data_IF_249960057654
#
_entry.id   IF_249960057654
#
_cell.length_a   1.000
_cell.length_b   1.000
_cell.length_c   1.000
_cell.angle_alpha   90.00
_cell.angle_beta   90.00
_cell.angle_gamma   90.00
#
_symmetry.space_group_name_H-M   'P 1'
#
loop_
_entity.id
_entity.type
_entity.pdbx_description
1 polymer ?
#
# COMPACT_ATOMS: atom_id res chain seq x y z
N UNK A 1 16.36 -12.96 -0.31
CA UNK A 1 17.54 -13.79 0.29
C UNK A 1 17.38 -14.97 0.78
N UNK A 2 18.10 -16.27 0.78
CA UNK A 2 18.02 -17.14 0.84
C UNK A 2 17.76 -17.66 2.59
N UNK A 3 18.46 -17.11 3.11
CA UNK A 3 18.35 -16.55 5.06
C UNK A 3 17.11 -15.84 5.40
N UNK A 4 16.11 -15.60 4.67
CA UNK A 4 15.28 -14.58 5.06
C UNK A 4 14.01 -15.05 4.32
N UNK A 5 13.28 -16.11 4.81
CA UNK A 5 12.13 -16.54 4.20
C UNK A 5 10.50 -15.65 4.48
N UNK A 6 9.88 -15.54 3.49
CA UNK A 6 9.35 -14.08 3.85
C UNK A 6 9.37 -12.91 4.04
N UNK A 7 10.77 -12.52 3.28
CA UNK A 7 10.94 -11.04 3.04
C UNK A 7 10.43 -10.11 2.30
N UNK A 8 9.73 -11.34 1.42
CA UNK A 8 9.00 -10.16 -0.13
C UNK A 8 7.86 -10.09 0.74
N UNK A 9 6.83 -10.77 1.33
CA UNK A 9 5.67 -10.85 2.09
C UNK A 9 6.12 -9.60 2.69
N UNK A 10 6.95 -10.03 3.67
CA UNK A 10 6.92 -8.79 4.76
C UNK A 10 7.23 -7.56 4.22
N UNK A 11 7.60 -7.49 3.17
CA UNK A 11 8.25 -5.81 2.74
C UNK A 11 6.51 -5.09 1.80
N UNK A 12 6.04 -6.37 1.46
CA UNK A 12 4.40 -5.74 0.95
C UNK A 12 3.95 -5.24 2.17
N UNK A 13 3.79 -5.91 3.52
CA UNK A 13 2.82 -5.15 4.51
C UNK A 13 3.80 -4.02 4.64
N UNK A 14 4.67 -3.94 5.13
CA UNK A 14 5.77 -2.53 5.51
C UNK A 14 5.63 -1.45 3.76
N UNK A 15 5.25 -1.60 3.30
CA UNK A 15 4.71 -0.45 2.13
C UNK A 15 3.67 0.31 2.54
N UNK A 16 2.36 -0.02 3.42
CA UNK A 16 1.47 0.61 3.74
C UNK A 16 1.79 1.67 4.53
N UNK A 17 2.96 1.84 5.30
CA UNK A 17 3.16 2.30 6.96
C UNK A 17 3.81 3.24 6.99
N UNK A 18 3.96 4.05 5.98
CA UNK A 18 4.49 5.20 5.50
C UNK A 18 5.80 5.58 4.40
N UNK A 19 5.68 6.75 3.89
CA UNK A 19 7.05 6.85 3.10
C UNK A 19 7.50 8.47 3.52
N UNK A 20 8.69 8.61 2.42
CA UNK A 20 9.21 9.79 3.05
C UNK A 20 8.45 10.59 3.26
N UNK A 21 7.81 10.77 2.16
CA UNK A 21 6.79 11.94 1.30
C UNK A 21 5.63 12.50 2.42
N UNK A 22 4.87 11.02 2.60
CA UNK A 22 4.12 10.36 3.31
C UNK A 22 4.26 9.90 5.05
N UNK A 23 5.18 10.72 5.85
CA UNK A 23 5.63 9.68 6.78
C UNK A 23 4.49 9.11 8.22
N UNK A 24 3.26 9.82 8.42
CA UNK A 24 2.67 9.17 8.88
C UNK A 24 2.43 8.05 8.67
N UNK A 25 2.04 6.83 9.52
CA UNK A 25 1.92 5.35 9.67
C UNK A 25 0.89 5.06 8.65
N UNK A 26 -0.50 5.63 9.06
CA UNK A 26 -1.57 5.31 8.37
C UNK A 26 -2.05 6.16 7.53
N UNK A 27 -1.26 7.17 6.68
CA UNK A 27 -1.94 8.33 5.62
C UNK A 27 -2.36 7.78 4.92
N UNK A 28 -1.87 7.05 4.05
CA UNK A 28 -2.26 5.92 3.11
C UNK A 28 -3.50 5.28 3.54
N UNK A 29 -4.30 4.68 4.41
CA UNK A 29 -4.93 3.63 4.84
C UNK A 29 -6.35 5.19 4.98
N UNK A 30 -5.67 5.98 5.67
CA UNK A 30 -6.87 7.16 6.13
C UNK A 30 -7.11 8.13 5.15
N UNK A 31 -6.55 7.88 4.01
CA UNK A 31 -6.79 8.89 2.72
C UNK A 31 -7.92 7.95 2.26
N UNK A 32 -7.59 6.85 1.80
CA UNK A 32 -8.77 5.98 1.02
C UNK A 32 -9.65 6.14 1.96
N UNK A 33 -9.58 5.64 3.27
CA UNK A 33 -11.07 5.99 4.38
C UNK A 33 -12.06 6.87 3.93
N UNK A 34 -11.30 8.25 4.38
CA UNK A 34 -11.84 9.50 3.56
C UNK A 34 -12.45 9.63 2.65
N UNK A 35 -12.33 9.07 1.33
CA UNK A 35 -12.32 9.06 0.31
C UNK A 35 -13.18 8.19 -0.41
N UNK A 36 -13.39 7.74 0.55
CA UNK A 36 -14.95 6.54 -0.17
C UNK A 36 -14.14 5.47 -0.40
N UNK A 37 -12.51 5.08 -0.38
CA UNK A 37 -11.70 3.78 -0.94
C UNK A 37 -11.26 3.13 -0.02
N UNK A 38 -10.46 1.72 -0.97
CA UNK A 38 -10.38 0.57 -0.49
C UNK A 38 -8.41 0.46 -0.71
N UNK A 39 -7.85 -0.32 -0.35
CA UNK A 39 -6.34 -1.30 -0.93
C UNK A 39 -6.54 -2.31 -0.10
N UNK A 40 -5.52 -3.47 -0.93
CA UNK A 40 -4.99 -3.90 -0.88
C UNK A 40 -3.55 -4.82 -1.38
N UNK A 41 -3.03 -5.64 -0.93
CA UNK A 41 -2.17 -6.60 -1.68
C UNK A 41 -1.92 -7.83 -1.73
N UNK A 42 -0.96 -8.45 -2.67
CA UNK A 42 -0.51 -10.01 -2.58
C UNK A 42 0.67 -10.36 -3.06
N UNK A 43 1.44 -10.89 -1.76
CA UNK A 43 2.95 -11.49 -2.44
C UNK A 43 2.41 -13.14 -2.89
N UNK A 44 3.32 -13.38 -4.26
CA UNK A 44 3.78 -14.63 -4.99
C UNK A 44 4.87 -15.20 -4.66
N UNK A 45 4.67 -16.38 -5.51
CA UNK A 45 6.19 -16.93 -5.82
C UNK A 45 7.02 -15.32 -6.55
N UNK A 46 6.32 -15.06 -7.43
CA UNK A 46 7.29 -14.07 -8.88
C UNK A 46 6.25 -12.57 -9.22
N UNK A 47 5.46 -12.58 -7.89
CA UNK A 47 4.82 -11.30 -8.30
C UNK A 47 4.26 -10.59 -6.80
N UNK A 48 4.39 -9.24 -6.43
CA UNK A 48 4.21 -8.81 -5.42
C UNK A 48 2.80 -7.48 -6.58
N UNK A 49 1.41 -7.38 -5.95
CA UNK A 49 0.41 -6.76 -6.39
C UNK A 49 0.28 -5.80 -5.61
N UNK A 50 -0.18 -4.59 -6.13
CA UNK A 50 -1.51 -3.97 -5.13
C UNK A 50 -1.77 -3.26 -5.94
N UNK A 51 -3.06 -2.52 -4.97
CA UNK A 51 -4.51 -2.21 -5.73
C UNK A 51 -4.87 -1.40 -4.72
N UNK A 52 -5.83 -0.29 -5.54
CA UNK A 52 -6.98 0.85 -4.61
C UNK A 52 -8.00 1.05 -5.38
N UNK A 53 -9.20 1.14 -4.64
CA UNK A 53 -10.12 1.83 -5.20
C UNK A 53 -10.38 3.50 -4.72
N UNK A 54 -11.16 4.37 -4.76
CA UNK A 54 -10.93 5.85 -4.20
C UNK A 54 -12.30 6.26 -5.09
N UNK A 55 -12.87 7.42 -4.82
CA UNK A 55 -13.99 8.64 -5.36
C UNK A 55 -13.10 8.98 -6.49
N UNK A 56 -13.62 9.53 -7.52
CA UNK A 56 -13.13 9.84 -8.69
C UNK A 56 -12.22 11.25 -8.09
N UNK A 57 -13.27 11.87 -7.67
CA UNK A 57 -12.13 12.73 -7.86
C UNK A 57 -10.98 13.39 -7.00
N UNK A 58 -11.04 12.10 -5.90
CA UNK A 58 -9.66 11.91 -5.66
C UNK A 58 -8.26 11.13 -5.95
N UNK A 59 -8.04 10.89 -7.28
CA UNK A 59 -7.89 9.96 -8.58
C UNK A 59 -6.55 10.28 -7.75
N UNK A 60 -5.85 11.81 -8.47
CA UNK A 60 -4.43 12.05 -8.22
C UNK A 60 -3.87 12.07 -7.10
N UNK A 61 -5.06 12.39 -5.68
CA UNK A 61 -4.16 12.03 -4.57
C UNK A 61 -4.24 10.39 -3.76
N UNK A 62 -4.69 10.01 -4.34
CA UNK A 62 -4.73 8.42 -4.09
C UNK A 62 -3.61 7.67 -5.00
N UNK A 63 -2.95 8.66 -6.06
CA UNK A 63 -1.90 7.82 -6.74
C UNK A 63 -0.55 8.09 -6.54
N UNK A 64 -1.06 9.45 -5.81
CA UNK A 64 0.65 10.01 -5.63
C UNK A 64 1.39 9.44 -4.25
#
# INVERSE_FOLDING_TARGET
PENISGLAHFCEHMLFLGTEKYPKENEYSQFLSEHAGSSNAFTSGEHTNYYFDVSHEHLQGALD
#
